data_IF_508127155421
#
_entry.id   IF_508127155421
#
_cell.length_a   1.000
_cell.length_b   1.000
_cell.length_c   1.000
_cell.angle_alpha   90.00
_cell.angle_beta   90.00
_cell.angle_gamma   90.00
#
_symmetry.space_group_name_H-M   'P 1'
#
loop_
_entity.id
_entity.type
_entity.pdbx_description
1 polymer ?
#
# COMPACT_ATOMS: atom_id res chain seq x y z
N UNK A 1 22.95 21.99 1.88
CA UNK A 1 21.73 22.36 0.83
C UNK A 1 22.18 21.98 -0.22
N UNK A 2 21.45 21.27 -1.29
CA UNK A 2 22.08 20.86 -2.87
C UNK A 2 21.54 22.53 -3.85
N UNK A 3 19.99 22.70 -3.68
CA UNK A 3 19.51 23.51 -4.40
C UNK A 3 19.18 24.51 -3.67
N UNK A 4 19.09 25.95 -4.26
CA UNK A 4 18.27 26.91 -3.54
C UNK A 4 17.44 27.75 -4.78
N UNK A 5 16.20 27.76 -4.49
CA UNK A 5 15.20 28.39 -5.60
C UNK A 5 15.03 30.01 -5.56
N UNK A 6 14.78 30.60 -6.60
CA UNK A 6 14.61 32.01 -6.54
C UNK A 6 12.77 32.42 -6.53
N UNK A 7 11.96 32.38 -5.36
CA UNK A 7 11.13 32.69 -5.20
C UNK A 7 10.23 33.74 -6.52
N UNK A 8 10.94 34.29 -6.34
CA UNK A 8 10.36 36.02 -6.94
C UNK A 8 10.10 35.58 -8.53
N UNK A 9 11.38 34.82 -9.16
CA UNK A 9 11.42 33.96 -10.62
C UNK A 9 10.00 33.29 -10.68
N UNK A 10 9.42 32.15 -10.09
CA UNK A 10 9.03 31.25 -10.02
C UNK A 10 7.38 31.92 -9.78
N UNK A 11 7.67 32.72 -8.75
CA UNK A 11 5.75 33.75 -8.55
C UNK A 11 5.71 34.20 -10.07
N UNK A 12 6.72 34.93 -10.49
CA UNK A 12 6.36 35.78 -11.40
C UNK A 12 6.48 35.04 -12.58
N UNK A 13 6.65 33.90 -13.13
CA UNK A 13 6.29 32.89 -13.90
C UNK A 13 4.69 32.22 -13.67
N UNK A 14 4.56 31.99 -12.66
CA UNK A 14 3.25 31.57 -12.14
C UNK A 14 2.30 32.89 -12.29
N UNK A 15 2.66 33.75 -12.14
CA UNK A 15 1.92 35.10 -12.64
C UNK A 15 1.73 35.81 -14.14
N UNK A 16 2.26 35.06 -14.75
CA UNK A 16 1.91 34.78 -15.90
C UNK A 16 3.13 35.92 -16.97
N UNK A 17 4.13 36.46 -16.27
CA UNK A 17 4.84 38.14 -16.72
C UNK A 17 5.87 37.24 -17.48
N UNK A 18 5.87 37.51 -18.53
CA UNK A 18 6.59 37.30 -19.37
C UNK A 18 8.40 37.79 -19.04
N UNK A 19 8.44 39.04 -18.48
CA UNK A 19 9.90 39.36 -18.13
C UNK A 19 10.70 38.32 -16.93
N UNK A 20 9.95 37.50 -16.74
CA UNK A 20 10.51 36.07 -16.21
C UNK A 20 11.22 35.04 -16.73
N UNK A 21 10.73 34.73 -17.96
CA UNK A 21 10.78 33.25 -18.52
C UNK A 21 12.18 33.51 -18.95
N UNK A 22 13.09 34.46 -19.02
CA UNK A 22 14.29 34.38 -19.31
C UNK A 22 15.74 33.98 -17.96
N UNK A 23 14.64 34.83 -17.09
CA UNK A 23 15.21 34.42 -15.91
C UNK A 23 16.27 32.75 -15.35
N UNK A 24 16.89 32.83 -14.98
CA UNK A 24 17.21 31.87 -13.74
C UNK A 24 16.65 31.35 -12.66
N UNK A 25 16.14 29.95 -12.74
CA UNK A 25 15.05 29.50 -11.63
C UNK A 25 16.14 29.27 -10.20
N UNK A 26 17.26 28.83 -10.54
CA UNK A 26 18.50 28.73 -9.47
C UNK A 26 19.45 29.68 -9.48
N UNK A 27 19.01 29.73 -7.94
CA UNK A 27 19.06 31.11 -7.09
C UNK A 27 20.98 30.90 -6.86
N UNK A 28 21.81 31.50 -7.80
CA UNK A 28 23.13 31.57 -7.92
C UNK A 28 23.78 32.93 -7.10
N UNK A 29 22.76 33.70 -6.81
CA UNK A 29 23.64 34.96 -6.50
C UNK A 29 22.61 34.88 -4.99
N UNK A 30 22.87 35.26 -3.78
CA UNK A 30 22.50 35.91 -2.89
C UNK A 30 22.49 37.04 -2.08
N UNK A 31 23.96 37.85 -2.33
CA UNK A 31 24.23 39.30 -1.83
C UNK A 31 24.63 39.93 -3.14
N UNK A 32 23.89 41.27 -3.37
CA UNK A 32 23.59 42.25 -4.15
C UNK A 32 23.70 43.78 -3.44
N UNK A 33 24.87 43.96 -3.94
CA UNK A 33 25.52 45.36 -3.77
C UNK A 33 24.85 46.66 -4.72
N UNK A 34 24.45 47.79 -4.10
CA UNK A 34 23.66 48.84 -4.62
C UNK A 34 24.79 50.25 -4.42
N UNK A 35 24.75 49.94 -5.64
CA UNK A 35 26.20 51.26 -6.49
C UNK A 35 24.96 52.03 -6.79
N UNK A 36 24.97 53.31 -6.23
CA UNK A 36 24.47 54.61 -6.98
C UNK A 36 25.15 54.66 -7.87
N UNK A 37 24.65 55.19 -9.46
CA UNK A 37 25.82 55.57 -10.43
C UNK A 37 24.51 57.07 -11.10
N UNK A 38 25.59 58.06 -11.37
CA UNK A 38 25.07 59.27 -12.29
C UNK A 38 24.74 58.77 -13.34
N UNK A 39 23.44 58.54 -13.78
CA UNK A 39 22.54 58.58 -15.42
C UNK A 39 21.93 59.86 -15.73
N UNK A 40 22.41 59.77 -17.20
CA UNK A 40 21.10 60.99 -18.06
C UNK A 40 20.05 60.14 -18.25
N UNK A 41 18.69 60.48 -17.80
CA UNK A 41 17.43 60.58 -17.97
C UNK A 41 17.11 61.38 -18.62
N UNK A 42 16.49 61.05 -19.97
CA UNK A 42 15.80 61.72 -20.86
C UNK A 42 14.33 61.33 -20.43
N UNK A 43 13.17 62.67 -20.22
CA UNK A 43 11.83 62.80 -19.80
C UNK A 43 11.13 63.38 -20.46
N UNK A 44 10.31 62.96 -21.29
CA UNK A 44 8.99 63.85 -22.40
C UNK A 44 8.30 64.74 -20.81
N UNK A 45 8.43 66.11 -21.30
CA UNK A 45 7.29 67.20 -20.11
C UNK A 45 6.85 68.01 -21.46
N UNK A 46 5.53 67.95 -21.00
CA UNK A 46 4.23 68.92 -21.58
C UNK A 46 4.82 70.27 -20.98
N UNK A 47 5.02 71.03 -22.00
CA UNK A 47 5.31 72.85 -21.84
C UNK A 47 4.02 73.30 -21.88
N UNK A 48 2.98 73.97 -21.52
CA UNK A 48 2.36 74.58 -21.30
C UNK A 48 2.23 75.89 -21.51
N UNK A 49 2.01 77.24 -22.94
CA UNK A 49 2.66 78.79 -22.37
C UNK A 49 1.21 79.10 -23.53
N UNK A 50 0.50 80.40 -22.75
CA UNK A 50 -0.60 80.72 -22.96
C UNK A 50 -0.17 82.30 -24.03
N UNK A 51 -0.31 82.13 -25.08
CA UNK A 51 -0.28 82.83 -25.93
C UNK A 51 -1.81 84.09 -26.64
N UNK A 52 -1.92 85.11 -26.31
CA UNK A 52 -2.90 85.89 -26.81
C UNK A 52 -4.21 85.08 -26.73
N UNK A 53 -4.54 84.47 -25.37
CA UNK A 53 -5.58 83.65 -24.56
C UNK A 53 -5.98 82.36 -25.44
N UNK A 54 -5.01 81.74 -26.01
CA UNK A 54 -4.77 80.18 -26.06
C UNK A 54 -4.02 79.37 -25.54
N UNK A 55 -3.76 78.58 -25.35
CA UNK A 55 -3.21 77.38 -24.48
C UNK A 55 -2.49 76.45 -25.37
N UNK A 56 -1.11 76.71 -26.09
CA UNK A 56 -0.43 76.02 -26.60
C UNK A 56 0.21 75.34 -25.64
N UNK A 57 0.28 73.70 -25.59
CA UNK A 57 1.00 72.92 -25.04
C UNK A 57 2.16 72.43 -26.48
N UNK A 58 3.45 72.03 -26.03
CA UNK A 58 4.62 71.60 -26.71
C UNK A 58 5.23 70.30 -25.70
N UNK A 59 5.34 69.35 -26.96
CA UNK A 59 6.29 68.26 -26.21
C UNK A 59 7.96 68.37 -26.32
N UNK A 60 8.61 68.48 -24.59
CA UNK A 60 9.83 68.80 -24.77
C UNK A 60 10.41 67.94 -24.46
N UNK A 61 12.16 67.25 -24.83
CA UNK A 61 12.55 65.86 -24.59
C UNK A 61 13.84 66.78 -23.25
N UNK A 62 13.93 66.64 -22.29
CA UNK A 62 14.39 66.92 -20.57
C UNK A 62 15.03 66.22 -20.21
N UNK A 63 16.67 66.06 -20.65
CA UNK A 63 17.73 65.02 -19.95
C UNK A 63 18.04 65.51 -18.58
N UNK A 64 17.91 64.83 -17.85
CA UNK A 64 18.31 65.23 -16.59
C UNK A 64 19.31 63.99 -15.69
N UNK A 65 20.56 65.01 -15.12
CA UNK A 65 20.95 63.69 -14.44
C UNK A 65 20.62 63.20 -12.67
N UNK A 66 20.45 61.69 -13.10
CA UNK A 66 19.66 61.47 -11.64
C UNK A 66 20.38 60.16 -10.41
N UNK A 67 20.02 60.20 -9.83
CA UNK A 67 21.06 59.01 -8.99
C UNK A 67 20.02 58.13 -9.30
N UNK A 68 20.72 57.16 -9.96
CA UNK A 68 20.27 55.31 -10.29
C UNK A 68 21.13 54.32 -9.23
N UNK A 69 20.09 53.93 -8.21
CA UNK A 69 20.46 52.67 -7.91
C UNK A 69 20.78 51.22 -8.70
N UNK A 70 21.77 50.80 -9.29
CA UNK A 70 22.44 49.77 -9.66
C UNK A 70 22.47 48.54 -8.70
N UNK A 71 21.79 47.74 -8.79
CA UNK A 71 22.22 46.16 -8.06
C UNK A 71 23.83 45.38 -8.70
N UNK A 72 24.44 45.47 -8.08
CA UNK A 72 25.85 44.78 -8.37
C UNK A 72 25.91 42.90 -7.81
N UNK A 73 26.04 41.85 -8.49
CA UNK A 73 26.71 41.05 -7.92
C UNK A 73 27.41 40.70 -6.85
N UNK A 74 27.64 40.34 -6.02
CA UNK A 74 28.74 40.25 -4.64
C UNK A 74 29.09 39.16 -3.89
N UNK A 75 28.06 38.14 -4.24
CA UNK A 75 28.18 37.08 -3.27
C UNK A 75 27.49 35.58 -4.04
N UNK A 76 28.13 34.32 -4.55
CA UNK A 76 27.10 33.57 -4.70
C UNK A 76 26.96 32.61 -3.27
N UNK A 77 25.68 32.25 -3.52
CA UNK A 77 24.65 31.42 -2.26
C UNK A 77 25.58 30.13 -2.15
N UNK A 78 25.32 29.33 -0.88
CA UNK A 78 25.65 28.38 -0.34
C UNK A 78 25.28 27.22 -0.63
N UNK A 79 25.09 26.86 -2.05
CA UNK A 79 24.46 25.56 -2.35
C UNK A 79 24.89 25.25 -3.66
N UNK A 80 25.77 23.48 -3.69
CA UNK A 80 26.29 22.88 -4.38
C UNK A 80 26.28 23.44 -6.06
N UNK A 81 25.04 23.67 -6.42
CA UNK A 81 24.78 23.26 -8.14
C UNK A 81 25.12 25.44 -7.83
N UNK A 82 25.16 26.17 -6.90
CA UNK A 82 25.38 27.30 -7.58
C UNK A 82 26.98 27.54 -7.85
N UNK A 83 27.98 27.33 -7.43
CA UNK A 83 29.32 26.98 -7.90
C UNK A 83 29.16 26.58 -9.40
N UNK A 84 28.18 25.46 -9.92
CA UNK A 84 28.47 24.93 -11.36
C UNK A 84 27.99 25.57 -12.26
N UNK A 85 28.06 26.09 -12.96
CA UNK A 85 27.24 27.32 -13.73
C UNK A 85 26.71 26.62 -15.28
N UNK A 86 25.95 25.32 -15.04
CA UNK A 86 25.05 25.13 -15.83
C UNK A 86 23.60 25.51 -16.21
N UNK A 87 23.43 24.67 -17.30
CA UNK A 87 21.76 25.88 -17.58
C UNK A 87 20.39 24.40 -16.73
N UNK A 88 19.34 25.42 -16.41
CA UNK A 88 18.57 25.21 -15.26
C UNK A 88 18.32 23.87 -16.20
N UNK A 89 18.07 23.44 -17.07
CA UNK A 89 16.91 22.43 -17.54
C UNK A 89 17.94 20.62 -17.35
N UNK A 90 19.53 21.68 -17.79
CA UNK A 90 20.99 20.02 -16.93
C UNK A 90 20.80 20.04 -15.88
N UNK A 91 20.66 21.17 -14.89
CA UNK A 91 20.61 21.22 -13.44
C UNK A 91 19.28 19.94 -12.95
N UNK A 92 18.46 20.47 -13.28
CA UNK A 92 17.38 20.09 -13.00
C UNK A 92 16.90 18.41 -13.52
N UNK A 93 17.69 17.89 -14.67
CA UNK A 93 17.66 16.91 -15.06
C UNK A 93 18.37 16.01 -14.75
N UNK A 94 20.25 16.29 -13.92
CA UNK A 94 20.85 15.43 -13.70
C UNK A 94 20.13 15.46 -12.05
N UNK A 95 19.89 16.19 -11.40
CA UNK A 95 19.24 16.32 -9.92
C UNK A 95 17.78 15.54 -10.07
N UNK A 96 17.19 15.42 -10.39
CA UNK A 96 16.19 14.31 -11.18
C UNK A 96 16.70 12.83 -10.88
N UNK A 97 17.68 12.73 -11.87
CA UNK A 97 18.11 11.29 -11.85
C UNK A 97 19.12 10.73 -11.16
N UNK A 98 19.40 11.44 -10.22
CA UNK A 98 20.64 11.49 -9.16
C UNK A 98 19.90 11.00 -7.98
N UNK A 99 18.43 11.67 -7.49
CA UNK A 99 17.68 11.93 -6.63
C UNK A 99 16.83 10.29 -6.85
N UNK A 100 16.12 9.36 -7.80
CA UNK A 100 16.01 9.13 -8.23
C UNK A 100 16.30 7.42 -8.18
N UNK A 101 17.89 7.51 -8.64
CA UNK A 101 18.90 6.55 -8.55
C UNK A 101 19.08 6.57 -6.76
N UNK A 102 19.58 7.66 -6.08
CA UNK A 102 19.49 7.78 -4.47
C UNK A 102 18.42 6.61 -3.93
N UNK A 103 17.38 7.23 -4.61
CA UNK A 103 15.34 6.54 -3.93
C UNK A 103 15.72 4.96 -4.09
N UNK A 104 15.87 4.91 -5.15
CA UNK A 104 16.38 3.41 -5.98
C UNK A 104 17.31 2.64 -4.89
N UNK A 105 18.46 3.20 -4.68
CA UNK A 105 19.30 2.14 -4.18
C UNK A 105 18.96 2.06 -2.23
N UNK A 106 18.39 3.57 -1.89
CA UNK A 106 17.76 3.35 -0.43
C UNK A 106 16.60 2.31 -0.41
N UNK A 107 15.80 2.15 -1.28
CA UNK A 107 14.53 1.19 -1.31
C UNK A 107 14.57 0.22 -1.02
N UNK A 108 16.04 -0.45 -2.02
CA UNK A 108 16.68 -1.61 -2.43
C UNK A 108 17.31 -1.64 -1.20
N UNK A 109 17.94 -0.92 -0.65
CA UNK A 109 18.96 -1.33 0.71
C UNK A 109 17.93 -1.58 1.85
N UNK A 110 16.97 -0.78 2.17
CA UNK A 110 15.95 -1.24 2.77
C UNK A 110 15.41 -2.58 3.05
N UNK A 111 14.94 -2.61 1.62
CA UNK A 111 13.79 -3.95 1.33
C UNK A 111 15.10 -5.30 1.19
N UNK A 112 16.34 -4.97 1.27
CA UNK A 112 17.43 -6.43 1.53
C UNK A 112 17.59 -6.21 2.91
N UNK A 113 18.01 -5.76 3.32
CA UNK A 113 18.37 -5.25 4.81
C UNK A 113 16.87 -6.29 5.62
N UNK A 114 15.84 -5.58 5.21
CA UNK A 114 14.57 -6.27 5.82
C UNK A 114 14.31 -7.81 5.71
N UNK A 115 14.50 -7.95 4.30
CA UNK A 115 14.41 -9.16 4.08
C UNK A 115 15.32 -10.36 4.74
N UNK A 116 16.64 -9.91 4.74
CA UNK A 116 17.96 -10.54 5.98
C UNK A 116 17.18 -10.91 7.47
N UNK A 117 16.85 -9.53 7.65
CA UNK A 117 16.50 -9.57 9.13
C UNK A 117 15.33 -10.38 9.42
N UNK A 118 14.63 -10.54 8.87
CA UNK A 118 13.13 -11.67 8.50
C UNK A 118 13.25 -13.43 8.03
N UNK A 119 14.37 -13.19 7.63
CA UNK A 119 15.30 -14.97 7.51
C UNK A 119 15.65 -15.20 8.45
N UNK A 120 16.33 -14.37 9.06
CA UNK A 120 17.36 -14.96 10.68
C UNK A 120 16.27 -14.93 11.90
N UNK A 121 16.83 -14.45 12.80
CA UNK A 121 16.55 -14.67 14.26
C UNK A 121 15.10 -14.19 14.02
N UNK A 122 14.45 -13.09 13.79
CA UNK A 122 13.40 -12.66 13.27
C UNK A 122 12.12 -13.62 13.22
N UNK A 123 12.37 -14.64 12.29
CA UNK A 123 11.94 -16.03 11.79
C UNK A 123 11.75 -16.71 12.96
N UNK A 124 13.16 -16.72 13.35
CA UNK A 124 12.96 -18.19 14.13
C UNK A 124 12.59 -17.62 15.57
N UNK A 125 12.56 -16.35 15.83
CA UNK A 125 11.94 -15.89 16.92
C UNK A 125 9.91 -15.78 16.54
N UNK A 126 9.86 -15.43 15.47
CA UNK A 126 8.36 -15.44 15.47
C UNK A 126 7.79 -16.72 14.76
N UNK A 127 8.47 -17.92 14.49
CA UNK A 127 8.25 -19.50 14.86
C UNK A 127 8.03 -19.82 16.20
N UNK A 128 9.28 -19.61 16.95
CA UNK A 128 8.95 -19.99 18.39
C UNK A 128 7.59 -19.12 19.21
N UNK A 129 7.39 -17.91 18.94
CA UNK A 129 6.61 -17.46 19.72
C UNK A 129 5.00 -17.36 19.29
N UNK A 130 4.79 -17.64 18.35
CA UNK A 130 3.52 -17.83 17.34
C UNK A 130 3.32 -19.01 17.22
N UNK A 131 4.40 -19.75 16.97
CA UNK A 131 3.41 -21.28 17.00
C UNK A 131 3.74 -22.06 18.14
N UNK A 132 3.88 -21.05 19.32
CA UNK A 132 3.85 -22.12 20.41
C UNK A 132 2.28 -21.49 21.14
N UNK A 133 1.04 -22.42 21.24
CA UNK A 133 0.08 -21.86 21.58
C UNK A 133 0.54 -22.03 23.23
N UNK A 134 -0.50 -20.70 23.76
CA UNK A 134 -0.18 -20.37 25.04
C UNK A 134 -1.17 -21.67 25.51
N UNK A 135 -0.63 -22.00 26.73
CA UNK A 135 -1.66 -22.91 27.21
C UNK A 135 -2.74 -22.90 27.86
N UNK A 136 -4.12 -23.34 27.44
CA UNK A 136 -5.18 -23.68 27.88
C UNK A 136 -5.32 -23.09 29.54
N UNK A 137 -5.46 -21.51 30.16
CA UNK A 137 -6.70 -21.38 29.65
C UNK A 137 -6.43 -19.91 28.36
N UNK A 138 -5.60 -19.38 28.67
CA UNK A 138 -5.19 -18.36 27.81
C UNK A 138 -5.34 -18.34 26.20
N UNK A 139 -5.61 -19.18 25.92
CA UNK A 139 -5.80 -19.50 23.99
C UNK A 139 -5.94 -18.75 23.25
N UNK A 140 -6.82 -17.80 23.91
CA UNK A 140 -7.29 -16.62 23.30
C UNK A 140 -6.66 -14.93 23.25
N UNK A 141 -5.38 -14.96 24.16
CA UNK A 141 -4.47 -14.09 24.32
C UNK A 141 -3.28 -14.34 22.80
N UNK A 142 -3.31 -15.61 22.43
CA UNK A 142 -2.35 -15.90 21.15
C UNK A 142 -2.66 -14.68 19.91
N UNK A 143 -3.76 -14.91 19.77
CA UNK A 143 -3.77 -13.44 18.44
C UNK A 143 -4.05 -12.51 19.00
N UNK A 144 -4.01 -11.89 20.23
CA UNK A 144 -3.12 -10.19 20.56
C UNK A 144 -2.32 -10.38 20.88
N UNK A 145 -1.22 -11.32 20.99
CA UNK A 145 0.40 -10.94 21.40
C UNK A 145 1.05 -10.53 19.91
N UNK A 146 0.15 -11.88 18.71
CA UNK A 146 0.12 -12.03 17.53
C UNK A 146 0.14 -10.44 17.16
N UNK A 147 -0.90 -9.97 17.36
CA UNK A 147 -1.06 -8.13 17.16
C UNK A 147 0.23 -7.20 18.12
N UNK A 148 0.52 -7.54 19.16
CA UNK A 148 1.67 -6.63 19.68
C UNK A 148 3.03 -6.65 18.34
N UNK A 149 3.17 -7.90 18.10
CA UNK A 149 4.52 -8.74 17.60
C UNK A 149 4.02 -8.29 16.00
N UNK A 150 3.32 -7.88 15.47
CA UNK A 150 2.98 -6.99 14.51
C UNK A 150 3.41 -5.68 14.57
N UNK A 151 2.72 -4.90 15.53
CA UNK A 151 2.80 -3.61 15.98
C UNK A 151 4.68 -3.65 16.27
N UNK A 152 5.17 -4.04 17.10
CA UNK A 152 6.52 -4.40 17.13
C UNK A 152 7.39 -3.93 16.32
N UNK A 153 7.01 -5.18 15.40
CA UNK A 153 8.00 -5.42 14.15
C UNK A 153 8.01 -4.27 12.80
N UNK A 154 6.69 -3.64 13.05
CA UNK A 154 6.43 -2.79 12.12
C UNK A 154 7.03 -1.79 12.38
N UNK A 155 7.00 -1.23 13.51
CA UNK A 155 7.45 0.33 14.20
C UNK A 155 8.85 -0.18 14.28
N UNK A 156 9.30 -1.24 14.71
CA UNK A 156 11.19 -1.73 14.05
C UNK A 156 11.66 -1.62 12.71
N UNK A 157 10.83 -2.04 11.91
CA UNK A 157 10.90 -1.86 10.41
C UNK A 157 10.96 -1.24 9.52
N UNK A 158 9.76 -0.26 9.92
CA UNK A 158 9.14 1.07 9.46
C UNK A 158 8.37 0.63 7.93
N UNK A 159 8.44 -0.28 7.65
CA UNK A 159 7.62 -0.90 5.97
C UNK A 159 6.98 -1.68 6.79
N UNK A 160 5.40 -1.94 6.26
CA UNK A 160 4.32 -2.75 6.28
C UNK A 160 4.62 -3.52 5.06
N UNK A 161 4.89 -3.29 4.39
CA UNK A 161 5.33 -3.43 3.10
C UNK A 161 5.75 -4.72 2.99
N UNK A 162 6.89 -4.70 3.20
CA UNK A 162 8.11 -5.91 3.07
C UNK A 162 7.67 -6.87 4.86
N UNK A 163 7.00 -6.02 5.76
CA UNK A 163 6.64 -7.17 7.32
C UNK A 163 5.66 -8.05 5.84
N UNK A 164 4.67 -7.64 5.54
CA UNK A 164 3.76 -8.47 4.68
C UNK A 164 4.46 -9.34 3.14
N UNK A 165 5.50 -8.85 2.61
CA UNK A 165 5.96 -9.63 1.56
C UNK A 165 6.67 -10.78 1.79
N UNK A 166 6.94 -11.05 3.60
CA UNK A 166 8.17 -12.20 4.19
C UNK A 166 7.21 -12.90 5.07
N UNK A 167 6.08 -12.52 5.34
CA UNK A 167 5.02 -13.55 5.88
C UNK A 167 4.05 -14.21 4.52
N UNK A 168 3.77 -13.49 3.81
CA UNK A 168 3.42 -14.21 2.36
C UNK A 168 4.14 -15.70 1.99
N UNK A 169 5.20 -15.86 1.90
CA UNK A 169 6.16 -17.05 1.52
C UNK A 169 6.08 -17.81 2.92
N UNK A 170 6.28 -17.59 4.09
CA UNK A 170 6.21 -18.43 5.57
C UNK A 170 5.07 -19.02 5.42
N UNK A 171 3.75 -18.32 5.20
CA UNK A 171 2.87 -18.95 4.99
C UNK A 171 2.51 -19.79 3.92
N UNK A 172 3.03 -19.86 2.78
CA UNK A 172 3.26 -20.66 1.68
C UNK A 172 3.85 -21.68 1.76
N UNK A 173 5.05 -21.51 2.51
CA UNK A 173 5.45 -23.03 2.97
C UNK A 173 5.20 -23.40 4.25
N UNK A 174 4.08 -23.17 4.52
CA UNK A 174 3.44 -23.97 6.18
C UNK A 174 4.01 -23.43 7.27
N UNK A 175 5.10 -22.60 7.51
CA UNK A 175 5.38 -22.20 8.75
C UNK A 175 5.23 -21.44 9.45
N UNK A 176 4.09 -20.92 9.43
CA UNK A 176 2.87 -19.84 9.81
C UNK A 176 1.35 -20.26 9.42
N UNK A 177 0.94 -20.13 9.88
CA UNK A 177 -0.38 -20.71 9.70
C UNK A 177 -1.27 -19.26 9.51
N UNK A 178 -2.01 -19.19 8.15
CA UNK A 178 -3.21 -18.29 8.02
C UNK A 178 -3.50 -17.77 8.69
N UNK A 179 -4.17 -18.57 9.98
CA UNK A 179 -4.94 -17.91 11.06
C UNK A 179 -4.33 -16.94 11.87
N UNK A 180 -2.72 -17.12 11.94
CA UNK A 180 -1.74 -16.63 12.67
C UNK A 180 -1.26 -15.01 11.89
N UNK A 181 -1.45 -15.05 10.19
CA UNK A 181 -0.97 -14.25 9.70
C UNK A 181 -2.10 -13.24 9.81
N UNK A 182 -3.34 -13.34 9.69
CA UNK A 182 -4.16 -12.59 10.25
C UNK A 182 -4.24 -11.32 11.12
N UNK A 183 -4.07 -11.55 12.17
CA UNK A 183 -3.60 -10.88 13.73
C UNK A 183 -2.21 -10.21 13.77
N UNK A 184 -1.06 -10.84 12.93
CA UNK A 184 -0.04 -10.11 12.87
C UNK A 184 -0.30 -9.15 11.70
N UNK A 185 -0.87 -9.00 10.64
CA UNK A 185 -1.32 -7.89 9.44
C UNK A 185 -1.86 -6.99 10.25
N UNK A 186 -2.96 -7.33 11.06
CA UNK A 186 -3.71 -6.29 11.57
C UNK A 186 -2.43 -5.41 12.99
N UNK A 187 -1.76 -6.26 13.63
CA UNK A 187 -0.83 -5.62 14.12
C UNK A 187 0.30 -4.35 13.37
N UNK A 188 0.55 -4.86 12.16
CA UNK A 188 1.48 -3.99 11.51
C UNK A 188 0.73 -2.58 11.17
N UNK A 189 -0.54 -3.00 10.51
CA UNK A 189 -1.38 -1.51 10.35
C UNK A 189 -1.55 -0.94 11.45
N UNK A 190 -1.16 -1.18 12.85
CA UNK A 190 -1.46 -0.42 14.38
C UNK A 190 -0.14 -0.04 14.04
N UNK A 191 1.60 -0.41 13.77
CA UNK A 191 2.51 0.00 13.99
C UNK A 191 2.76 0.71 12.84
N UNK A 192 2.16 0.76 11.90
CA UNK A 192 1.76 1.78 10.38
C UNK A 192 1.24 3.20 10.94
N UNK A 193 0.66 3.21 11.77
CA UNK A 193 0.16 4.29 12.26
C UNK A 193 0.73 4.93 13.37
N UNK A 194 1.25 4.03 13.86
CA UNK A 194 2.39 5.02 15.18
C UNK A 194 3.38 5.02 15.02
N UNK A 195 4.07 4.67 14.03
CA UNK A 195 5.67 5.59 13.19
C UNK A 195 4.60 7.08 12.87
N UNK A 196 3.88 7.02 11.79
CA UNK A 196 2.82 8.32 11.71
C UNK A 196 2.56 9.34 12.64
N UNK A 197 2.14 8.81 13.57
CA UNK A 197 2.09 9.53 14.66
C UNK A 197 3.47 9.71 15.60
N UNK A 198 4.20 9.18 15.74
CA UNK A 198 5.69 9.60 16.31
C UNK A 198 6.57 10.38 15.13
N UNK A 199 6.23 10.31 14.20
CA UNK A 199 6.61 10.92 12.72
C UNK A 199 5.86 12.82 13.23
N UNK A 200 4.39 12.72 13.20
CA UNK A 200 3.53 13.81 13.89
C UNK A 200 4.44 14.67 15.14
N UNK A 201 4.81 13.64 16.15
CA UNK A 201 5.05 14.20 17.68
C UNK A 201 6.83 14.99 17.35
N UNK A 202 7.72 14.82 16.13
CA UNK A 202 8.52 15.44 15.64
C UNK A 202 8.70 16.27 15.12
N UNK A 203 6.62 16.65 14.50
CA UNK A 203 6.74 18.07 13.70
C UNK A 203 7.01 19.44 15.00
N UNK A 204 7.61 20.44 15.07
CA UNK A 204 7.84 21.62 15.31
C UNK A 204 6.84 22.86 14.64
N UNK A 205 6.85 23.84 15.68
CA UNK A 205 5.69 25.17 14.79
C UNK A 205 4.51 24.75 14.96
N UNK A 206 4.17 26.07 13.64
CA UNK A 206 2.43 26.31 13.24
C UNK A 206 1.84 24.91 12.77
N UNK A 207 2.79 23.52 12.27
CA UNK A 207 2.06 22.27 11.83
C UNK A 207 1.82 21.38 12.93
N UNK A 208 2.70 21.86 13.76
CA UNK A 208 2.07 20.54 14.47
C UNK A 208 1.01 20.44 15.10
N UNK A 209 0.15 20.93 15.06
CA UNK A 209 -1.74 20.49 15.86
C UNK A 209 -1.67 19.62 14.60
N UNK A 210 -1.75 20.26 13.24
CA UNK A 210 -2.26 20.09 12.15
C UNK A 210 -1.60 18.28 11.70
N UNK A 211 -0.10 17.82 11.87
CA UNK A 211 0.40 16.45 11.97
C UNK A 211 -0.39 16.11 12.95
N UNK A 212 -0.37 16.59 14.34
CA UNK A 212 -0.78 15.45 15.49
C UNK A 212 -2.38 14.94 15.13
N UNK A 213 -3.31 16.07 14.92
CA UNK A 213 -4.58 15.61 14.17
C UNK A 213 -4.63 14.52 13.20
N UNK A 214 -4.23 14.63 12.28
CA UNK A 214 -3.60 13.84 11.04
C UNK A 214 -3.02 12.47 11.76
N UNK A 215 -2.39 12.12 12.67
CA UNK A 215 -1.83 11.35 13.11
C UNK A 215 -2.12 10.16 14.11
N UNK A 216 -3.31 11.34 14.75
CA UNK A 216 -4.19 10.59 15.70
C UNK A 216 -5.09 9.92 15.38
N UNK A 217 -5.83 10.87 14.00
CA UNK A 217 -6.85 10.78 13.44
C UNK A 217 -6.87 8.51 12.87
N UNK A 218 -5.76 8.61 12.27
CA UNK A 218 -5.50 7.57 11.77
C UNK A 218 -5.07 6.39 12.51
N UNK A 219 -4.33 6.39 14.08
CA UNK A 219 -4.28 5.65 15.08
C UNK A 219 -4.87 5.06 15.56
N UNK A 220 -5.88 5.89 16.25
CA UNK A 220 -7.58 5.80 16.62
C UNK A 220 -8.76 5.24 15.33
N UNK A 221 -8.36 5.38 14.20
CA UNK A 221 -9.38 4.59 13.63
C UNK A 221 -8.68 3.31 13.56
N UNK A 222 -7.57 3.17 13.51
CA UNK A 222 -7.07 1.85 12.83
C UNK A 222 -6.90 0.71 14.28
N UNK A 223 -7.28 1.56 15.52
CA UNK A 223 -7.13 1.02 16.72
C UNK A 223 -8.87 0.44 17.04
N UNK A 224 -9.55 1.50 16.69
CA UNK A 224 -11.12 1.28 16.77
C UNK A 224 -11.64 0.23 16.00
N UNK A 225 -11.24 0.22 14.65
CA UNK A 225 -11.41 -0.95 13.84
C UNK A 225 -10.94 -2.29 14.32
N UNK A 226 -9.88 -2.37 14.57
CA UNK A 226 -9.63 -3.81 15.15
C UNK A 226 -10.62 -3.94 16.38
N UNK A 227 -10.45 -3.06 16.80
CA UNK A 227 -11.32 -3.61 18.37
C UNK A 227 -12.10 -3.66 18.20
N UNK A 228 -13.05 -3.03 17.07
CA UNK A 228 -14.76 -3.54 16.61
C UNK A 228 -14.53 -5.16 15.87
N UNK A 229 -13.83 -5.54 15.09
CA UNK A 229 -14.25 -6.61 14.32
C UNK A 229 -13.32 -7.92 14.95
N UNK A 230 -12.26 -7.54 15.67
CA UNK A 230 -11.02 -8.26 16.02
C UNK A 230 -11.75 -9.16 17.21
N UNK A 231 -12.01 -9.05 17.96
CA UNK A 231 -12.77 -9.52 19.61
C UNK A 231 -14.10 -10.74 19.18
N UNK A 232 -14.44 -10.22 18.17
CA UNK A 232 -15.90 -11.06 17.81
C UNK A 232 -15.36 -11.80 17.00
N UNK A 233 -15.44 -13.08 17.52
CA UNK A 233 -15.24 -14.46 16.76
C UNK A 233 -15.99 -14.66 15.27
N UNK A 234 -17.13 -14.23 15.24
CA UNK A 234 -17.69 -14.14 13.86
C UNK A 234 -17.24 -13.69 12.67
N UNK A 235 -16.96 -12.46 13.20
CA UNK A 235 -16.44 -10.94 12.29
C UNK A 235 -14.49 -11.77 12.02
N UNK A 236 -13.96 -12.48 13.02
CA UNK A 236 -12.22 -12.65 12.89
C UNK A 236 -12.51 -14.11 11.53
N UNK A 237 -13.57 -15.05 11.47
CA UNK A 237 -13.69 -15.48 10.71
C UNK A 237 -13.98 -15.41 8.74
N UNK A 238 -14.39 -14.42 8.77
CA UNK A 238 -14.79 -13.66 7.57
C UNK A 238 -13.87 -13.54 6.86
N UNK A 239 -12.87 -12.29 7.35
CA UNK A 239 -11.31 -12.55 6.28
C UNK A 239 -10.62 -13.46 6.12
N UNK A 240 -10.47 -14.51 6.89
CA UNK A 240 -10.17 -15.63 6.71
C UNK A 240 -10.33 -16.75 5.91
N UNK A 241 -11.88 -17.03 6.15
CA UNK A 241 -12.40 -17.87 4.92
C UNK A 241 -12.27 -16.99 3.52
N UNK A 242 -12.54 -15.31 3.28
CA UNK A 242 -12.71 -15.33 2.18
C UNK A 242 -11.16 -15.11 1.77
N UNK A 243 -9.81 -14.83 1.88
CA UNK A 243 -8.80 -15.11 1.29
C UNK A 243 -8.50 -16.46 1.24
N UNK A 244 -8.62 -17.89 1.95
CA UNK A 244 -8.83 -19.29 1.72
C UNK A 244 -9.90 -19.18 0.17
N UNK A 245 -10.45 -18.54 0.21
CA UNK A 245 -11.71 -19.06 -0.76
C UNK A 245 -10.97 -18.31 -2.29
N UNK A 246 -10.41 -16.85 -2.07
CA UNK A 246 -9.59 -16.52 -3.02
C UNK A 246 -8.61 -16.95 -4.20
N UNK A 247 -7.65 -17.72 -2.47
CA UNK A 247 -6.73 -17.96 -2.78
C UNK A 247 -6.54 -19.59 -3.25
N UNK A 248 -8.04 -20.27 -3.22
CA UNK A 248 -7.91 -21.50 -3.20
C UNK A 248 -8.54 -21.44 -4.95
N UNK A 249 -9.47 -20.58 -5.18
CA UNK A 249 -10.22 -20.29 -6.71
C UNK A 249 -8.73 -19.73 -7.27
N UNK A 250 -7.95 -19.03 -6.87
CA UNK A 250 -6.30 -18.57 -7.91
C UNK A 250 -6.23 -19.67 -7.83
N UNK A 251 -5.66 -20.52 -7.07
CA UNK A 251 -4.91 -21.80 -7.55
C UNK A 251 -5.90 -23.07 -8.67
N UNK A 252 -6.66 -22.70 -8.42
CA UNK A 252 -7.68 -23.43 -9.40
C UNK A 252 -7.48 -22.71 -11.31
N UNK A 253 -7.59 -21.17 -11.22
CA UNK A 253 -7.81 -20.40 -11.97
C UNK A 253 -6.86 -19.48 -11.77
N UNK A 254 -5.18 -19.44 -12.72
CA UNK A 254 -4.26 -18.82 -12.60
C UNK A 254 -4.79 -17.22 -13.22
N UNK A 255 -5.46 -17.12 -14.45
CA UNK A 255 -6.19 -16.34 -15.19
C UNK A 255 -6.78 -15.19 -14.36
N UNK A 256 -7.63 -15.54 -13.05
CA UNK A 256 -8.48 -15.11 -12.14
C UNK A 256 -7.79 -14.53 -11.37
N UNK A 257 -6.26 -14.33 -10.89
CA UNK A 257 -5.63 -13.68 -10.18
C UNK A 257 -5.24 -12.09 -10.63
N UNK A 258 -4.85 -12.30 -12.37
CA UNK A 258 -5.01 -11.15 -12.83
C UNK A 258 -5.90 -10.36 -13.01
N UNK A 259 -7.25 -11.13 -13.38
CA UNK A 259 -8.45 -10.06 -13.31
C UNK A 259 -8.94 -9.75 -12.09
N UNK A 260 -8.61 -10.32 -10.98
CA UNK A 260 -8.94 -9.83 -9.84
C UNK A 260 -7.59 -8.95 -9.86
N UNK A 261 -6.54 -8.66 -9.93
CA UNK A 261 -6.00 -7.71 -9.81
C UNK A 261 -6.29 -6.48 -10.40
N UNK A 262 -6.45 -6.55 -11.56
CA UNK A 262 -7.25 -5.63 -12.88
C UNK A 262 -8.36 -4.60 -12.31
N UNK A 263 -9.25 -5.73 -11.75
CA UNK A 263 -10.68 -5.30 -11.64
C UNK A 263 -10.83 -4.63 -10.10
N UNK A 264 -9.96 -4.84 -9.04
CA UNK A 264 -9.85 -4.63 -7.88
C UNK A 264 -8.76 -3.28 -7.87
N UNK A 265 -8.14 -3.17 -8.49
CA UNK A 265 -7.16 -2.12 -8.40
C UNK A 265 -7.39 -1.05 -9.22
N UNK A 266 -7.60 -1.16 -10.43
CA UNK A 266 -7.99 -0.32 -11.85
C UNK A 266 -10.03 0.00 -12.07
N UNK A 267 -10.92 -1.10 -12.74
CA UNK A 267 -12.23 -1.30 -12.57
C UNK A 267 -12.85 -0.51 -11.67
N UNK A 268 -12.82 -1.40 -10.31
CA UNK A 268 -13.70 -0.57 -9.31
C UNK A 268 -13.16 0.98 -8.73
N UNK A 269 -11.59 1.39 -8.75
CA UNK A 269 -11.75 2.82 -8.87
C UNK A 269 -12.32 3.59 -9.33
N UNK A 270 -11.89 3.39 -10.80
CA UNK A 270 -12.09 4.17 -11.76
C UNK A 270 -13.61 4.06 -11.64
N UNK A 271 -14.36 3.03 -11.66
CA UNK A 271 -16.00 3.31 -11.47
C UNK A 271 -16.44 4.21 -10.30
N UNK A 272 -16.50 4.10 -9.12
CA UNK A 272 -16.40 5.00 -8.11
C UNK A 272 -15.87 6.32 -8.27
N UNK A 273 -14.93 6.61 -8.99
CA UNK A 273 -14.42 7.68 -9.10
C UNK A 273 -15.42 8.17 -10.26
N UNK A 274 -15.65 7.68 -11.39
CA UNK A 274 -16.82 8.34 -12.21
C UNK A 274 -18.10 8.30 -11.28
N UNK A 275 -18.45 7.49 -10.91
CA UNK A 275 -19.87 7.53 -9.72
C UNK A 275 -19.56 8.85 -8.97
N UNK A 276 -18.53 9.39 -8.86
CA UNK A 276 -18.06 10.35 -7.81
C UNK A 276 -18.18 11.24 -8.58
N UNK A 277 -18.41 11.87 -10.00
CA UNK A 277 -17.96 12.81 -11.22
C UNK A 277 -19.62 12.94 -11.63
N UNK A 278 -20.29 11.86 -11.25
CA UNK A 278 -21.59 11.85 -11.82
C UNK A 278 -22.26 12.88 -10.99
N UNK A 279 -21.99 13.06 -9.80
CA UNK A 279 -22.93 13.75 -9.34
C UNK A 279 -23.87 13.15 -7.89
N UNK A 280 -24.38 13.87 -6.90
CA UNK A 280 -24.75 12.79 -5.70
C UNK A 280 -25.63 11.90 -6.27
N UNK A 281 -26.79 12.45 -7.31
CA UNK A 281 -28.06 11.82 -7.58
C UNK A 281 -27.68 10.69 -7.86
N UNK A 282 -26.62 10.70 -8.91
CA UNK A 282 -25.93 9.40 -9.26
C UNK A 282 -25.34 7.87 -8.38
N UNK A 283 -24.39 8.90 -7.41
CA UNK A 283 -23.94 8.39 -6.38
C UNK A 283 -25.35 7.19 -5.34
N UNK A 284 -26.26 8.16 -5.15
CA UNK A 284 -27.62 7.81 -4.40
C UNK A 284 -27.87 6.32 -5.25
N UNK A 285 -28.48 7.11 -6.49
CA UNK A 285 -29.18 5.65 -6.99
C UNK A 285 -28.69 4.53 -7.48
N UNK A 286 -27.08 4.76 -7.92
CA UNK A 286 -26.52 3.61 -7.49
C UNK A 286 -26.44 2.39 -6.29
N UNK A 287 -26.06 3.63 -5.16
CA UNK A 287 -26.25 3.20 -3.80
C UNK A 287 -27.85 2.21 -3.39
N UNK A 288 -28.52 2.68 -3.68
CA UNK A 288 -29.92 2.44 -3.14
C UNK A 288 -30.19 0.96 -4.44
N UNK A 289 -29.76 0.69 -5.42
CA UNK A 289 -29.78 -0.48 -6.32
C UNK A 289 -28.66 -1.32 -5.87
N UNK A 290 -27.62 -0.97 -5.59
CA UNK A 290 -26.62 -1.89 -5.51
C UNK A 290 -26.44 -2.36 -4.06
N UNK A 291 -26.35 -1.65 -3.08
CA UNK A 291 -26.58 -2.18 -1.49
C UNK A 291 -27.43 -3.25 -1.03
N UNK A 292 -28.95 -3.01 -1.37
CA UNK A 292 -29.64 -4.16 -1.13
C UNK A 292 -29.76 -5.26 -2.00
N UNK A 293 -29.16 -5.46 -3.19
CA UNK A 293 -28.85 -6.04 -4.36
C UNK A 293 -27.84 -7.65 -3.07
N UNK A 294 -26.63 -6.43 -2.78
CA UNK A 294 -25.67 -7.29 -2.09
C UNK A 294 -25.98 -7.80 -0.75
N UNK A 295 -26.28 -6.95 -0.08
CA UNK A 295 -27.18 -7.18 1.25
C UNK A 295 -28.35 -8.51 0.83
N UNK A 296 -28.83 -8.59 -0.20
CA UNK A 296 -30.01 -10.03 -0.74
C UNK A 296 -29.40 -11.13 -0.50
N UNK A 297 -28.26 -11.03 -1.63
CA UNK A 297 -27.02 -12.19 -1.67
C UNK A 297 -26.19 -12.43 -0.52
N UNK A 298 -25.93 -11.54 0.15
CA UNK A 298 -25.18 -11.99 1.21
C UNK A 298 -26.38 -12.78 2.36
N UNK A 299 -27.39 -12.60 2.71
CA UNK A 299 -28.85 -13.06 3.59
C UNK A 299 -29.26 -14.11 2.87
N UNK A 300 -29.38 -13.96 1.22
CA UNK A 300 -29.27 -15.57 0.63
C UNK A 300 -28.45 -16.41 0.94
N UNK A 301 -26.89 -16.88 0.78
CA UNK A 301 -25.72 -17.13 1.05
C UNK A 301 -25.82 -17.24 2.67
N UNK A 302 -26.27 -16.94 3.56
CA UNK A 302 -26.58 -17.52 5.21
C UNK A 302 -27.37 -18.23 4.98
N UNK A 303 -28.12 -17.86 4.73
CA UNK A 303 -29.48 -18.47 4.57
C UNK A 303 -29.61 -20.11 4.00
N UNK A 304 -29.39 -20.40 3.06
CA UNK A 304 -28.14 -21.58 1.93
C UNK A 304 -27.44 -21.96 3.14
N UNK A 305 -26.71 -21.80 4.01
CA UNK A 305 -25.62 -22.20 4.96
C UNK A 305 -26.10 -22.70 6.51
N UNK A 306 -27.40 -21.65 6.59
CA UNK A 306 -28.11 -22.41 8.53
C UNK A 306 -28.90 -22.76 8.28
N UNK A 307 -30.40 -22.38 7.16
CA UNK A 307 -31.01 -23.05 7.22
C UNK A 307 -31.93 -23.46 5.71
N UNK A 308 -31.02 -24.13 5.07
CA UNK A 308 -31.42 -25.05 3.87
C UNK A 308 -32.92 -24.96 3.91
N UNK A 309 -33.81 -25.66 4.81
CA UNK A 309 -34.72 -25.93 4.90
C UNK A 309 -35.87 -25.12 4.54
N UNK A 310 -35.23 -23.99 4.55
CA UNK A 310 -36.78 -22.74 5.05
C UNK A 310 -37.03 -22.41 3.71
N UNK A 311 -35.83 -22.09 2.64
CA UNK A 311 -35.60 -21.68 1.80
C UNK A 311 -36.65 -22.31 0.13
N UNK A 312 -37.32 -21.32 -0.48
CA UNK A 312 -37.73 -21.91 -1.87
C UNK A 312 -36.75 -22.72 -2.68
N UNK A 313 -37.12 -23.67 -3.31
CA UNK A 313 -36.48 -24.38 -4.35
C UNK A 313 -35.71 -23.90 -4.66
N UNK A 314 -36.04 -22.58 -5.96
CA UNK A 314 -35.35 -21.67 -6.53
C UNK A 314 -33.85 -21.11 -5.92
N UNK A 315 -34.13 -20.63 -4.44
CA UNK A 315 -33.07 -19.87 -4.11
C UNK A 315 -32.39 -21.15 -3.32
N UNK A 316 -32.14 -22.02 -3.09
CA UNK A 316 -31.70 -23.27 -2.11
C UNK A 316 -29.59 -23.48 -2.93
N UNK A 317 -29.86 -23.29 -4.33
CA UNK A 317 -28.88 -23.24 -5.12
C UNK A 317 -29.18 -22.25 -6.05
N UNK A 318 -27.92 -21.47 -6.57
CA UNK A 318 -27.54 -20.18 -7.36
C UNK A 318 -27.84 -21.32 -8.95
N UNK A 319 -28.13 -22.11 -9.21
CA UNK A 319 -28.39 -22.85 -10.29
C UNK A 319 -29.52 -22.57 -11.16
N UNK A 320 -30.21 -21.34 -10.94
CA UNK A 320 -31.54 -20.55 -11.88
C UNK A 320 -30.29 -19.62 -12.88
N UNK A 321 -29.21 -19.22 -12.00
CA UNK A 321 -28.81 -18.46 -12.80
C UNK A 321 -28.11 -18.59 -13.97
N UNK A 322 -27.28 -17.97 -15.00
CA UNK A 322 -26.54 -18.53 -16.66
C UNK A 322 -24.99 -19.09 -15.64
N UNK A 323 -24.86 -20.08 -16.18
CA UNK A 323 -23.46 -20.55 -16.06
C UNK A 323 -21.91 -19.71 -15.73
N UNK A 324 -22.04 -18.78 -16.58
CA UNK A 324 -21.15 -17.26 -16.42
C UNK A 324 -21.17 -16.75 -14.98
N UNK A 325 -22.29 -16.75 -14.57
CA UNK A 325 -22.43 -15.96 -13.23
C UNK A 325 -22.43 -16.81 -11.72
N UNK A 326 -22.72 -17.85 -11.79
CA UNK A 326 -21.85 -18.69 -10.54
C UNK A 326 -20.92 -19.82 -10.95
N UNK A 327 -20.49 -20.22 -12.24
CA UNK A 327 -19.19 -21.08 -12.34
C UNK A 327 -18.12 -20.48 -13.39
N UNK A 328 -16.91 -20.54 -12.98
CA UNK A 328 -15.77 -19.62 -13.86
C UNK A 328 -15.30 -20.67 -14.46
N UNK A 329 -15.95 -22.17 -14.94
CA UNK A 329 -15.19 -22.71 -15.79
C UNK A 329 -16.19 -22.68 -17.06
N UNK A 330 -16.67 -21.75 -17.79
CA UNK A 330 -16.66 -21.79 -19.44
C UNK A 330 -15.77 -20.87 -19.59
N UNK A 331 -16.08 -19.56 -18.91
CA UNK A 331 -14.38 -18.84 -19.00
C UNK A 331 -13.17 -18.87 -19.48
N UNK A 332 -12.78 -20.16 -18.32
CA UNK A 332 -11.35 -21.12 -17.99
C UNK A 332 -11.62 -21.52 -19.61
N UNK A 333 -12.49 -22.44 -19.86
CA UNK A 333 -12.30 -22.92 -20.90
C UNK A 333 -11.53 -22.20 -22.06
N UNK A 334 -13.00 -21.18 -22.58
CA UNK A 334 -12.74 -20.19 -23.54
C UNK A 334 -11.06 -19.31 -23.45
N UNK A 335 -10.75 -19.20 -22.57
CA UNK A 335 -9.35 -18.13 -21.88
C UNK A 335 -7.96 -19.23 -22.21
N UNK A 336 -8.37 -20.50 -21.42
CA UNK A 336 -7.00 -21.54 -21.70
C UNK A 336 -7.32 -22.01 -23.43
N UNK A 337 -8.30 -21.78 -24.37
CA UNK A 337 -8.43 -21.74 -26.04
C UNK A 337 -8.06 -20.98 -26.34
N UNK A 338 -8.16 -19.50 -26.05
CA UNK A 338 -7.23 -18.54 -26.43
C UNK A 338 -5.49 -18.00 -26.12
N UNK A 339 -5.45 -18.54 -25.04
CA UNK A 339 -3.59 -18.62 -24.33
C UNK A 339 -2.80 -19.45 -24.88
N UNK A 340 -3.25 -20.83 -25.74
CA UNK A 340 -2.62 -21.51 -26.39
C UNK A 340 -1.57 -22.15 -25.47
N UNK A 341 -2.04 -22.81 -24.13
CA UNK A 341 -1.00 -22.92 -23.21
C UNK A 341 -0.73 -24.74 -23.19
N UNK A 342 0.16 -25.31 -24.38
CA UNK A 342 -0.09 -26.31 -24.31
C UNK A 342 -0.32 -27.90 -23.45
N UNK A 343 -1.13 -28.08 -24.00
CA UNK A 343 -1.75 -29.76 -23.09
C UNK A 343 -0.79 -30.31 -22.08
N UNK A 344 0.55 -30.49 -22.54
CA UNK A 344 1.67 -30.93 -21.83
C UNK A 344 1.75 -29.91 -20.73
N UNK A 345 1.77 -28.53 -20.46
CA UNK A 345 2.36 -27.46 -20.01
C UNK A 345 0.88 -27.92 -18.83
N UNK A 346 -0.71 -27.97 -18.78
CA UNK A 346 -1.00 -28.09 -17.99
C UNK A 346 -1.29 -29.35 -17.43
N UNK A 347 -0.69 -30.28 -17.32
CA UNK A 347 -0.44 -31.84 -16.98
C UNK A 347 0.78 -31.33 -16.09
N UNK A 348 1.78 -30.79 -16.02
CA UNK A 348 3.05 -30.93 -15.07
C UNK A 348 2.49 -29.68 -14.30
N UNK A 349 1.52 -29.09 -14.66
CA UNK A 349 0.97 -27.66 -13.77
C UNK A 349 -0.29 -28.56 -12.55
N UNK A 350 -0.92 -29.33 -12.91
CA UNK A 350 -1.84 -29.85 -11.71
C UNK A 350 -1.44 -30.62 -11.31
N UNK A 351 -0.23 -31.35 -11.25
CA UNK A 351 0.58 -32.30 -10.40
C UNK A 351 1.74 -31.76 -9.35
N UNK A 352 1.55 -29.95 -9.60
CA UNK A 352 2.31 -29.16 -8.87
C UNK A 352 1.32 -28.18 -7.89
N UNK A 353 0.25 -28.66 -7.92
CA UNK A 353 -0.56 -27.73 -6.78
C UNK A 353 -1.20 -29.36 -5.44
N UNK A 354 -1.06 -28.94 -4.74
CA UNK A 354 -0.83 -29.71 -3.52
C UNK A 354 -2.88 -29.71 -3.27
N UNK A 355 -3.32 -31.13 -3.06
CA UNK A 355 -4.78 -31.45 -3.10
C UNK A 355 -5.41 -30.07 -1.91
N UNK A 356 -6.42 -29.82 -1.94
CA UNK A 356 -7.03 -29.21 -1.35
C UNK A 356 -6.95 -29.43 -0.03
N UNK A 357 -6.68 -28.87 1.22
CA UNK A 357 -6.62 -29.04 2.14
C UNK A 357 -7.82 -29.45 2.89
N UNK A 358 -8.32 -30.76 3.22
CA UNK A 358 -9.09 -31.17 3.77
C UNK A 358 -9.26 -31.20 5.24
N UNK A 359 -8.91 -30.44 5.36
CA UNK A 359 -8.94 -30.22 7.42
C UNK A 359 -10.20 -30.85 7.95
N UNK A 360 -10.46 -32.29 8.37
CA UNK A 360 -11.09 -32.86 9.39
C UNK A 360 -11.53 -32.00 10.59
N UNK A 361 -12.60 -32.36 11.29
CA UNK A 361 -12.90 -31.26 12.20
C UNK A 361 -12.31 -31.72 13.48
N UNK A 362 -11.67 -30.94 13.91
CA UNK A 362 -10.97 -30.91 15.71
C UNK A 362 -12.47 -31.86 16.30
N UNK A 363 -12.09 -33.31 16.71
CA UNK A 363 -12.79 -34.10 17.58
C UNK A 363 -12.58 -33.50 19.07
N UNK A 364 -13.43 -32.84 19.44
CA UNK A 364 -13.02 -32.37 20.89
C UNK A 364 -13.37 -33.83 21.41
N UNK A 365 -12.17 -34.30 22.13
CA UNK A 365 -11.95 -35.45 22.82
C UNK A 365 -12.50 -34.81 24.36
N UNK A 366 -13.92 -34.62 24.81
CA UNK A 366 -13.97 -34.96 26.01
C UNK A 366 -14.03 -36.12 26.86
N UNK A 367 -12.79 -35.92 27.85
CA UNK A 367 -12.51 -37.01 28.79
C UNK A 367 -13.66 -37.17 29.67
N UNK A 368 -14.36 -38.20 29.44
CA UNK A 368 -15.50 -38.75 30.26
C UNK A 368 -15.52 -40.61 30.30
N UNK A 369 -14.19 -40.83 31.04
CA UNK A 369 -14.08 -42.35 31.37
C UNK A 369 -14.94 -43.19 31.60
N UNK A 370 -15.56 -43.76 31.49
CA UNK A 370 -15.67 -44.86 32.91
C UNK A 370 -15.31 -45.73 33.11
N UNK A 371 -14.26 -46.82 34.40
CA UNK A 371 -14.23 -47.97 34.95
C UNK A 371 -15.04 -48.84 34.26
N UNK A 372 -14.30 -50.13 34.01
CA UNK A 372 -14.46 -51.49 33.86
C UNK A 372 -14.83 -52.53 33.16
N UNK A 373 -13.79 -53.20 33.08
CA UNK A 373 -14.06 -54.52 33.47
C UNK A 373 -12.97 -55.56 32.46
N UNK A 374 -12.12 -56.57 32.86
CA UNK A 374 -11.41 -57.09 32.75
C UNK A 374 -11.97 -58.29 32.04
N UNK A 375 -11.15 -58.95 30.96
CA UNK A 375 -10.94 -60.39 30.96
C UNK A 375 -10.17 -60.73 29.12
N UNK A 376 -8.65 -60.98 29.56
CA UNK A 376 -8.72 -62.35 29.10
C UNK A 376 -8.21 -63.12 28.06
N UNK A 377 -7.08 -64.14 27.66
CA UNK A 377 -6.92 -64.74 26.98
C UNK A 377 -6.04 -64.30 25.18
N UNK A 378 -5.58 -64.96 24.77
CA UNK A 378 -4.90 -65.83 24.74
C UNK A 378 -3.93 -65.69 23.31
N UNK A 379 -2.56 -66.58 23.32
CA UNK A 379 -1.89 -66.53 21.84
C UNK A 379 -1.15 -66.04 21.06
N UNK A 380 0.17 -66.53 20.93
CA UNK A 380 1.75 -66.29 20.57
C UNK A 380 1.66 -66.12 18.97
N UNK A 381 2.92 -66.25 18.68
CA UNK A 381 3.19 -65.60 17.42
C UNK A 381 3.51 -66.26 15.91
N UNK A 382 3.30 -65.41 14.98
CA UNK A 382 3.91 -66.08 13.89
C UNK A 382 5.35 -65.68 12.68
N UNK A 383 6.43 -65.67 13.23
CA UNK A 383 7.41 -65.26 11.67
C UNK A 383 6.70 -65.14 10.34
N UNK A 384 7.52 -64.17 9.67
CA UNK A 384 8.24 -64.42 8.50
C UNK A 384 8.66 -63.51 8.24
N UNK A 385 10.50 -63.70 8.11
CA UNK A 385 11.37 -63.06 7.52
C UNK A 385 11.08 -62.88 5.41
N UNK A 386 12.09 -61.66 5.56
CA UNK A 386 12.30 -61.18 3.80
C UNK A 386 12.62 -60.06 3.71
N UNK A 387 13.81 -59.76 4.26
CA UNK A 387 15.10 -59.34 3.69
C UNK A 387 15.38 -58.74 2.23
N UNK A 388 16.27 -58.10 1.95
CA UNK A 388 16.46 -57.42 0.51
C UNK A 388 16.08 -55.67 0.97
N UNK A 389 16.49 -54.48 0.54
CA UNK A 389 17.58 -54.73 0.38
C UNK A 389 17.58 -52.98 0.94
N UNK A 390 19.37 -52.70 1.42
CA UNK A 390 19.83 -51.38 1.59
C UNK A 390 20.02 -50.41 0.49
N UNK A 391 20.00 -49.22 0.46
CA UNK A 391 20.99 -48.16 -0.11
C UNK A 391 20.77 -46.60 0.79
N UNK A 392 21.91 -46.37 1.45
CA UNK A 392 21.71 -45.42 2.56
C UNK A 392 22.81 -44.56 1.08
N UNK A 393 22.54 -43.29 1.16
CA UNK A 393 23.88 -42.71 0.13
C UNK A 393 23.93 -41.15 0.93
N UNK A 394 24.08 -40.60 2.04
CA UNK A 394 24.81 -39.88 2.32
C UNK A 394 25.67 -38.77 0.88
N UNK A 395 25.72 -37.60 1.40
CA UNK A 395 26.52 -36.40 0.50
C UNK A 395 26.12 -35.26 0.75
N UNK A 396 26.54 -34.33 1.67
CA UNK A 396 27.59 -33.83 1.62
C UNK A 396 28.18 -33.17 0.14
N UNK A 397 27.95 -31.77 0.26
CA UNK A 397 29.03 -30.70 0.13
C UNK A 397 27.64 -29.71 0.17
#
# INVERSE_FOLDING_TARGET
MIVQLDKKVIEGIAAGKTEWNDKRILKIWCKYKVTTVLQNVTQERNFSAVINGTVVTSLQNVTRLENISVETNSEKCYCLLSYIEWSDTISGAILLFVSLFLLVICLMGMVRLLHSMLRGPVASALKKTINSDIPKPFSFLTGYVAIIIGAGLTMILQSSSIFTSTLTPLVGMGVIHIERMYPLTLGSNIGTTATGLLAAMATSGNRFRAALQIGLCHFLFNVSGILLFYPIPFMRKIPINLAKKLGNTTAKYRWFAILYLVTAFFFLPAFVFTLSLAGAEAMIAAGVILLPFITFVIIVNFLQKKYNKLLPKMLKNWDFLPLWLHSLEPLDKFITKCTGICKSCQKKLDRSVPPPVVLTPFAIQGDISPLSSRQSENGSPVSSRSTSLLIQRTTTL
#
